data_IF_837531607781
#
_entry.id   IF_837531607781
#
_cell.length_a   1.000
_cell.length_b   1.000
_cell.length_c   1.000
_cell.angle_alpha   90.00
_cell.angle_beta   90.00
_cell.angle_gamma   90.00
#
_symmetry.space_group_name_H-M   'P 1'
#
loop_
_entity.id
_entity.type
_entity.pdbx_description
1 polymer ?
#
# COMPACT_ATOMS: atom_id res chain seq x y z
N UNK A 1 5.17 -7.47 -0.25
CA UNK A 1 5.30 -6.24 -1.38
C UNK A 1 4.63 -6.76 -2.66
N UNK A 2 3.28 -6.08 -3.28
CA UNK A 2 2.82 -6.22 -4.32
C UNK A 2 3.23 -5.09 -5.06
N UNK A 3 3.47 -5.35 -6.74
CA UNK A 3 3.47 -4.30 -7.33
C UNK A 3 2.23 -4.27 -7.91
N UNK A 4 1.72 -3.15 -8.38
CA UNK A 4 0.42 -2.83 -9.18
C UNK A 4 0.69 -1.69 -10.34
N UNK A 5 0.57 -2.48 -12.02
CA UNK A 5 0.62 -1.52 -12.53
C UNK A 5 -0.70 -0.97 -12.98
N UNK A 6 -1.25 0.41 -12.19
CA UNK A 6 -2.23 1.29 -12.96
C UNK A 6 -2.26 2.23 -14.06
N UNK A 7 -2.82 1.63 -15.42
CA UNK A 7 -2.99 2.29 -16.48
C UNK A 7 -4.15 3.64 -16.40
N UNK A 8 -4.05 4.57 -16.05
CA UNK A 8 -4.63 5.38 -16.20
C UNK A 8 -4.44 6.85 -17.67
N UNK A 9 -5.64 6.86 -18.44
CA UNK A 9 -5.18 7.98 -19.59
C UNK A 9 -5.38 9.05 -19.00
N UNK A 10 -4.33 10.71 -19.01
CA UNK A 10 -4.62 11.71 -19.09
C UNK A 10 -4.45 12.92 -20.01
N UNK A 11 -4.84 13.45 -20.17
CA UNK A 11 -4.94 14.67 -21.85
C UNK A 11 -4.01 15.73 -21.26
N UNK A 12 -2.64 15.85 -21.47
CA UNK A 12 -2.01 17.03 -21.35
C UNK A 12 -2.51 18.12 -21.58
N UNK A 13 -2.58 19.55 -21.49
CA UNK A 13 -1.86 21.24 -21.70
C UNK A 13 -1.00 21.71 -21.66
N UNK A 14 -0.12 21.59 -22.73
CA UNK A 14 1.18 22.33 -22.55
C UNK A 14 1.28 23.49 -22.12
N UNK A 15 1.82 24.22 -21.15
CA UNK A 15 1.96 25.51 -20.58
C UNK A 15 3.90 25.22 -20.02
N UNK A 16 4.32 25.61 -20.82
CA UNK A 16 5.92 25.60 -20.60
C UNK A 16 6.47 24.77 -19.54
N UNK A 17 6.33 24.26 -19.13
CA UNK A 17 6.75 23.28 -18.34
C UNK A 17 6.40 21.71 -18.52
N UNK A 18 7.19 20.62 -18.72
CA UNK A 18 7.07 19.25 -18.60
C UNK A 18 6.45 18.86 -17.09
N UNK A 19 5.18 17.66 -17.53
CA UNK A 19 4.87 17.19 -16.31
C UNK A 19 5.28 15.75 -16.22
N UNK A 20 5.26 15.58 -14.81
CA UNK A 20 5.29 13.96 -14.47
C UNK A 20 4.15 13.78 -13.93
N UNK A 21 3.36 12.37 -14.50
CA UNK A 21 2.32 11.97 -13.48
C UNK A 21 2.73 10.55 -12.97
N UNK A 22 2.88 10.90 -11.83
CA UNK A 22 3.23 9.24 -10.65
C UNK A 22 2.57 8.13 -11.28
N UNK A 23 0.91 8.52 -11.57
CA UNK A 23 0.22 7.27 -11.27
C UNK A 23 0.26 6.43 -13.09
N UNK A 24 0.69 7.34 -13.91
CA UNK A 24 0.47 7.14 -15.04
C UNK A 24 1.78 6.55 -15.87
N UNK A 25 3.08 7.27 -15.80
CA UNK A 25 4.38 6.86 -16.11
C UNK A 25 4.73 5.58 -15.98
N UNK A 26 4.31 4.63 -14.80
CA UNK A 26 4.71 3.00 -14.48
C UNK A 26 5.86 3.56 -13.58
N UNK A 27 5.85 4.18 -12.76
CA UNK A 27 6.86 4.25 -12.10
C UNK A 27 6.05 2.90 -10.57
N UNK A 28 7.07 2.53 -10.25
CA UNK A 28 6.76 1.35 -9.12
C UNK A 28 6.06 2.16 -7.70
N UNK A 29 4.95 1.58 -7.37
CA UNK A 29 4.41 2.93 -6.14
C UNK A 29 4.46 1.73 -4.92
N UNK A 30 5.45 2.14 -4.09
CA UNK A 30 5.09 1.48 -2.39
C UNK A 30 4.21 2.18 -2.12
N UNK A 31 2.98 1.26 -1.24
CA UNK A 31 2.04 1.77 -0.28
C UNK A 31 1.97 0.60 0.53
N UNK A 32 1.54 1.14 2.13
CA UNK A 32 1.02 0.18 3.14
C UNK A 32 0.27 0.70 3.77
N UNK A 33 -0.87 0.01 3.83
CA UNK A 33 -2.15 0.20 4.56
C UNK A 33 -3.40 0.89 3.69
N UNK A 34 -3.15 0.54 2.14
CA UNK A 34 -3.76 1.47 1.42
C UNK A 34 -4.37 0.38 0.27
N UNK A 35 -5.15 0.51 -0.24
CA UNK A 35 -6.01 0.26 -1.43
C UNK A 35 -6.34 0.54 -2.99
N UNK A 36 -5.63 -0.01 -3.86
CA UNK A 36 -6.15 0.57 -4.99
C UNK A 36 -7.28 0.72 -5.67
N UNK A 37 -7.82 1.74 -6.46
CA UNK A 37 -9.46 1.42 -7.16
C UNK A 37 -9.52 2.05 -8.06
N UNK A 38 -9.78 2.18 -8.88
CA UNK A 38 -10.09 2.33 -10.46
C UNK A 38 -10.08 4.50 -10.36
N UNK A 39 -10.46 4.93 -8.93
CA UNK A 39 -10.83 6.15 -8.24
C UNK A 39 -9.24 6.62 -7.54
N UNK A 40 -8.29 5.64 -7.52
CA UNK A 40 -7.39 6.50 -6.59
C UNK A 40 -7.08 5.33 -5.24
N UNK A 41 -6.26 5.91 -4.71
CA UNK A 41 -5.78 5.46 -3.43
C UNK A 41 -6.86 5.83 -2.18
N UNK A 42 -7.28 4.71 -1.03
CA UNK A 42 -7.74 5.16 -0.31
C UNK A 42 -7.18 3.76 0.88
N UNK A 43 -7.35 3.95 2.32
CA UNK A 43 -7.40 3.57 3.25
C UNK A 43 -7.27 2.20 3.29
N UNK A 44 -6.83 0.89 3.35
CA UNK A 44 -7.31 -0.29 3.24
C UNK A 44 -8.43 -0.71 4.80
N UNK A 45 -9.14 -1.31 3.92
CA UNK A 45 -10.00 -1.88 5.22
C UNK A 45 -9.00 -2.17 6.33
N UNK A 46 -9.86 -2.11 7.14
CA UNK A 46 -8.79 -3.15 8.66
C UNK A 46 -9.36 -4.54 8.85
N UNK A 47 -10.45 -5.12 7.88
CA UNK A 47 -11.01 -6.37 7.81
C UNK A 47 -9.92 -7.27 7.04
N UNK A 48 -9.55 -6.67 6.17
CA UNK A 48 -8.61 -7.31 4.94
C UNK A 48 -7.15 -7.58 5.76
N UNK A 49 -6.20 -6.76 6.44
CA UNK A 49 -5.24 -6.96 6.71
C UNK A 49 -4.88 -8.28 7.79
N UNK A 50 -5.81 -8.78 8.38
CA UNK A 50 -5.32 -9.82 9.44
C UNK A 50 -5.60 -11.36 8.55
N UNK A 51 -5.81 -11.38 7.42
CA UNK A 51 -5.78 -12.58 6.55
C UNK A 51 -4.70 -13.35 5.90
N UNK A 52 -3.60 -12.89 6.03
CA UNK A 52 -2.23 -13.41 5.79
C UNK A 52 -2.25 -14.75 5.28
N UNK A 53 -2.62 -15.70 6.62
CA UNK A 53 -2.96 -17.28 6.90
C UNK A 53 -4.30 -17.46 6.18
N UNK A 54 -5.11 -17.28 5.81
CA UNK A 54 -6.43 -17.66 5.40
C UNK A 54 -6.82 -17.49 4.04
N UNK A 55 -6.78 -18.77 3.14
CA UNK A 55 -7.58 -18.85 2.11
C UNK A 55 -8.99 -18.60 1.58
N UNK A 56 -9.64 -18.58 2.81
CA UNK A 56 -11.10 -18.54 2.81
C UNK A 56 -11.58 -16.89 2.81
N UNK A 57 -11.33 -16.09 3.24
CA UNK A 57 -11.79 -14.70 3.20
C UNK A 57 -11.57 -13.67 1.95
N UNK A 58 -10.90 -14.40 0.75
CA UNK A 58 -11.49 -14.15 -0.19
C UNK A 58 -12.60 -14.54 -1.24
N UNK A 59 -13.36 -15.37 -0.63
CA UNK A 59 -14.63 -15.76 -1.27
C UNK A 59 -15.68 -14.71 -1.39
N UNK A 60 -15.78 -13.49 -1.12
CA UNK A 60 -16.48 -12.66 -1.36
C UNK A 60 -15.95 -11.54 -1.90
N UNK A 61 -15.03 -11.36 -2.49
CA UNK A 61 -14.42 -9.83 -3.07
C UNK A 61 -14.80 -10.37 -4.39
N UNK A 62 -14.64 -9.61 -5.03
CA UNK A 62 -15.06 -9.41 -6.80
C UNK A 62 -14.16 -9.85 -7.51
N UNK A 63 -12.62 -9.70 -7.13
CA UNK A 63 -11.61 -10.75 -7.71
C UNK A 63 -12.22 -11.77 -8.24
N UNK A 64 -12.72 -12.54 -7.11
CA UNK A 64 -12.67 -13.58 -7.18
C UNK A 64 -14.21 -14.44 -8.60
N UNK A 65 -14.75 -13.15 -8.16
CA UNK A 65 -15.91 -13.70 -9.52
C UNK A 65 -15.38 -13.82 -10.86
N UNK A 66 -14.17 -13.25 -11.37
CA UNK A 66 -13.83 -14.12 -12.96
C UNK A 66 -12.24 -15.29 -12.58
N UNK A 67 -12.30 -15.33 -10.99
CA UNK A 67 -11.68 -17.18 -10.72
C UNK A 67 -12.52 -17.92 -10.28
N UNK A 68 -12.96 -18.41 -11.03
CA UNK A 68 -14.37 -20.14 -10.81
C UNK A 68 -13.30 -20.84 -10.50
N UNK A 69 -12.65 -20.87 -10.45
CA UNK A 69 -10.91 -22.09 -10.28
C UNK A 69 -10.69 -22.64 -8.76
N UNK A 70 -11.28 -21.99 -7.46
CA UNK A 70 -11.29 -22.54 -6.34
C UNK A 70 -12.07 -23.72 -6.22
N UNK A 71 -11.01 -24.93 -6.54
CA UNK A 71 -11.48 -26.49 -6.36
C UNK A 71 -12.26 -26.45 -4.96
N UNK A 72 -13.66 -26.51 -4.73
CA UNK A 72 -13.97 -27.12 -3.88
C UNK A 72 -15.32 -25.98 -3.33
N UNK A 73 -15.70 -24.78 -3.84
CA UNK A 73 -16.73 -23.67 -3.67
C UNK A 73 -17.52 -24.00 -4.63
N UNK A 74 -19.06 -24.15 -3.57
CA UNK A 74 -19.80 -24.12 -4.60
C UNK A 74 -21.19 -22.97 -4.30
N UNK A 75 -22.38 -22.70 -5.26
CA UNK A 75 -23.13 -21.93 -4.37
C UNK A 75 -24.33 -22.03 -5.82
N UNK A 76 -25.65 -21.74 -5.14
CA UNK A 76 -26.58 -21.92 -5.93
C UNK A 76 -26.35 -20.21 -6.98
N UNK A 77 -27.79 -20.51 -7.96
CA UNK A 77 -27.24 -19.99 -9.38
C UNK A 77 -28.14 -18.47 -8.94
N UNK A 78 -28.86 -18.19 -7.66
CA UNK A 78 -29.59 -16.93 -7.78
C UNK A 78 -28.86 -16.07 -6.54
N UNK A 79 -27.85 -16.56 -6.16
CA UNK A 79 -26.97 -15.33 -5.12
C UNK A 79 -26.62 -14.07 -5.98
N UNK A 80 -26.22 -13.13 -5.42
CA UNK A 80 -25.99 -12.04 -5.79
C UNK A 80 -24.92 -11.58 -5.30
N UNK A 81 -23.80 -10.31 -5.52
CA UNK A 81 -22.82 -9.46 -4.60
C UNK A 81 -23.61 -8.48 -4.90
N UNK A 82 -23.55 -8.19 -3.63
CA UNK A 82 -24.03 -6.16 -3.44
C UNK A 82 -22.72 -5.62 -2.18
N UNK A 83 -22.96 -4.49 -2.35
CA UNK A 83 -22.05 -3.64 -1.59
C UNK A 83 -21.46 -4.65 -0.09
N UNK A 84 -20.56 -4.39 0.67
CA UNK A 84 -20.27 -5.10 1.71
C UNK A 84 -20.06 -4.02 2.93
N UNK A 85 -19.88 -3.92 4.24
CA UNK A 85 -19.45 -3.59 4.89
C UNK A 85 -18.28 -2.77 5.13
N UNK A 86 -17.41 -3.65 4.24
CA UNK A 86 -15.74 -3.68 4.10
C UNK A 86 -15.30 -2.80 3.11
N UNK A 87 -16.45 -2.11 2.13
CA UNK A 87 -16.31 -1.93 0.58
C UNK A 87 -15.91 -2.91 -0.26
N UNK A 88 -15.47 -3.82 -0.01
CA UNK A 88 -15.70 -4.87 -0.97
C UNK A 88 -17.07 -6.07 -1.67
N UNK A 89 -16.91 -6.86 -1.78
CA UNK A 89 -18.48 -7.38 -2.60
C UNK A 89 -18.98 -8.36 -1.01
N UNK A 90 -20.08 -8.21 -0.40
CA UNK A 90 -21.11 -8.93 0.45
C UNK A 90 -21.37 -10.10 -0.33
N UNK A 91 -21.98 -11.17 -0.04
CA UNK A 91 -23.20 -12.14 -0.89
C UNK A 91 -24.61 -11.92 -0.37
N UNK A 92 -24.98 -11.68 -0.78
CA UNK A 92 -27.04 -11.59 -0.95
C UNK A 92 -27.35 -13.16 -1.45
N UNK A 93 -27.99 -13.47 -0.78
CA UNK A 93 -28.74 -14.89 -0.50
C UNK A 93 -30.05 -14.34 -0.33
N UNK A 94 -30.73 -14.23 -1.59
CA UNK A 94 -32.00 -13.62 -1.85
C UNK A 94 -33.23 -14.41 -1.45
N UNK A 95 -33.17 -15.65 -1.23
CA UNK A 95 -34.24 -16.59 -0.78
C UNK A 95 -33.65 -17.88 0.17
N UNK A 96 -34.76 -18.91 0.89
CA UNK A 96 -34.16 -19.35 1.95
C UNK A 96 -33.86 -20.90 1.14
N UNK A 97 -33.53 -20.86 -0.39
CA UNK A 97 -32.97 -21.96 -1.30
C UNK A 97 -31.56 -21.75 -1.44
N UNK A 98 -31.21 -20.10 -1.48
CA UNK A 98 -29.37 -19.86 -1.53
C UNK A 98 -28.71 -20.71 -0.69
N UNK A 99 -27.62 -20.51 -1.02
CA UNK A 99 -26.61 -21.47 -0.38
C UNK A 99 -24.98 -21.49 -0.97
N UNK A 100 -23.89 -20.91 -0.41
CA UNK A 100 -22.88 -21.46 -0.33
C UNK A 100 -22.63 -22.68 0.27
N UNK A 101 -21.84 -23.53 -0.57
CA UNK A 101 -21.14 -24.93 -0.25
C UNK A 101 -19.75 -24.80 -0.81
N UNK A 102 -18.66 -25.03 0.62
CA UNK A 102 -17.21 -24.94 0.93
C UNK A 102 -17.22 -26.58 1.00
N UNK A 103 -16.47 -27.02 -0.57
CA UNK A 103 -15.74 -28.78 0.05
C UNK A 103 -14.76 -28.93 1.05
N UNK A 104 -14.36 -29.99 1.69
CA UNK A 104 -13.31 -29.95 2.25
C UNK A 104 -11.81 -30.57 1.72
N UNK A 105 -11.85 -29.44 0.55
CA UNK A 105 -10.49 -30.08 -0.14
C UNK A 105 -9.12 -28.98 -0.08
N UNK A 106 -9.37 -28.63 0.47
CA UNK A 106 -8.09 -27.60 0.83
C UNK A 106 -8.37 -26.75 2.49
N UNK A 107 -6.93 -27.49 3.02
CA UNK A 107 -6.04 -26.61 4.01
C UNK A 107 -6.58 -26.34 5.52
N UNK A 108 -7.66 -25.64 5.70
CA UNK A 108 -8.04 -25.29 7.09
C UNK A 108 -8.47 -26.33 8.10
N UNK A 109 -8.48 -27.79 7.23
CA UNK A 109 -9.04 -29.04 8.35
C UNK A 109 -8.34 -30.07 7.53
N UNK A 110 -7.07 -30.15 7.37
CA UNK A 110 -5.88 -31.35 7.17
C UNK A 110 -5.79 -32.06 8.59
N UNK A 111 -5.58 -33.55 8.65
CA UNK A 111 -5.21 -34.19 9.92
C UNK A 111 -3.79 -33.75 9.72
N UNK A 112 -3.49 -33.06 9.26
CA UNK A 112 -1.76 -32.53 9.77
C UNK A 112 -1.46 -31.18 10.38
N UNK A 113 -2.82 -30.95 10.66
CA UNK A 113 -2.64 -29.38 11.24
C UNK A 113 -3.97 -29.49 12.68
N UNK A 114 -3.45 -29.89 13.96
CA UNK A 114 -4.00 -29.69 14.77
C UNK A 114 -4.19 -28.62 15.26
N UNK A 115 -5.96 -28.20 14.86
CA UNK A 115 -6.54 -27.27 15.47
C UNK A 115 -7.10 -27.70 17.02
N UNK A 116 -6.49 -26.72 17.56
CA UNK A 116 -6.73 -26.96 19.28
C UNK A 116 -7.92 -25.34 19.58
N UNK A 117 -7.53 -24.45 18.75
CA UNK A 117 -8.34 -22.95 19.48
C UNK A 117 -8.46 -22.50 18.04
N UNK A 118 -9.70 -21.75 17.94
CA UNK A 118 -10.33 -21.17 16.50
C UNK A 118 -11.03 -20.07 16.94
N UNK A 119 -11.38 -18.86 15.96
CA UNK A 119 -12.25 -18.57 15.69
C UNK A 119 -13.02 -18.39 14.44
N UNK A 120 -14.12 -18.36 14.28
CA UNK A 120 -15.40 -17.91 13.31
C UNK A 120 -15.85 -16.75 13.48
N UNK A 121 -15.91 -16.00 12.31
CA UNK A 121 -16.48 -14.28 12.64
C UNK A 121 -16.99 -14.42 10.90
N UNK A 122 -17.97 -13.82 11.02
CA UNK A 122 -18.52 -13.04 9.76
C UNK A 122 -19.49 -11.54 10.07
N UNK A 123 -19.89 -10.66 9.11
CA UNK A 123 -21.25 -10.53 9.24
C UNK A 123 -22.26 -10.35 8.62
N UNK A 124 -23.28 -10.02 8.94
CA UNK A 124 -24.48 -10.46 9.25
C UNK A 124 -25.62 -9.53 8.77
N UNK A 125 -26.21 -9.35 8.05
CA UNK A 125 -27.57 -8.78 7.49
C UNK A 125 -28.65 -9.73 7.45
N UNK A 126 -29.61 -9.64 7.92
CA UNK A 126 -30.94 -10.55 7.51
C UNK A 126 -31.90 -9.71 7.01
N UNK A 127 -32.09 -9.87 5.83
CA UNK A 127 -33.44 -9.46 5.54
C UNK A 127 -34.68 -9.98 6.43
N UNK A 128 -35.06 -11.00 6.48
CA UNK A 128 -35.87 -11.78 7.47
C UNK A 128 -35.49 -12.74 8.34
N UNK A 129 -35.70 -12.44 9.39
CA UNK A 129 -35.77 -13.00 10.23
C UNK A 129 -36.56 -14.51 10.63
N UNK A 130 -36.46 -15.67 10.52
CA UNK A 130 -36.70 -17.07 9.89
C UNK A 130 -36.07 -17.69 10.89
N UNK A 131 -37.22 -18.33 11.65
CA UNK A 131 -37.01 -19.16 13.05
C UNK A 131 -36.17 -20.43 12.10
N UNK A 132 -35.24 -21.35 13.08
CA UNK A 132 -34.59 -22.44 11.79
C UNK A 132 -33.68 -22.08 10.77
N UNK A 133 -33.48 -21.28 10.19
CA UNK A 133 -32.22 -20.70 9.07
C UNK A 133 -31.23 -21.14 9.79
N UNK A 134 -30.20 -21.76 9.02
CA UNK A 134 -28.98 -21.77 9.22
C UNK A 134 -28.26 -21.63 8.47
N UNK A 135 -28.12 -19.89 9.11
CA UNK A 135 -26.74 -18.69 8.62
C UNK A 135 -25.29 -19.39 8.50
N UNK A 136 -24.75 -20.59 9.21
CA UNK A 136 -24.00 -21.59 9.11
C UNK A 136 -24.17 -23.10 9.50
N UNK A 137 -23.70 -23.81 8.85
CA UNK A 137 -23.80 -25.52 9.17
C UNK A 137 -22.84 -26.25 8.44
N UNK A 138 -21.71 -26.59 9.82
CA UNK A 138 -20.97 -27.85 9.39
C UNK A 138 -21.08 -29.13 10.02
N UNK A 139 -21.67 -30.27 9.92
CA UNK A 139 -22.52 -31.08 10.62
C UNK A 139 -21.98 -32.44 9.50
N UNK A 140 -21.63 -33.47 10.17
CA UNK A 140 -21.97 -34.98 10.10
C UNK A 140 -22.97 -35.68 11.17
N UNK A 141 -23.41 -36.76 9.91
CA UNK A 141 -24.73 -37.50 10.29
C UNK A 141 -24.26 -38.81 10.15
N UNK A 142 -24.05 -39.58 11.67
CA UNK A 142 -23.91 -40.83 12.36
C UNK A 142 -25.12 -41.36 12.28
N UNK A 143 -25.33 -42.61 11.43
CA UNK A 143 -26.57 -43.15 12.05
C UNK A 143 -26.16 -44.86 12.86
N UNK A 144 -26.66 -44.79 13.74
CA UNK A 144 -26.41 -45.83 14.80
C UNK A 144 -27.60 -46.80 14.89
N UNK A 145 -28.01 -47.27 14.40
CA UNK A 145 -29.13 -48.12 13.92
C UNK A 145 -30.30 -46.94 13.90
N UNK A 146 -31.44 -46.92 14.87
CA UNK A 146 -32.23 -46.52 15.02
C UNK A 146 -32.30 -45.10 15.25
N UNK A 147 -30.78 -44.39 15.58
CA UNK A 147 -30.76 -43.35 16.21
C UNK A 147 -29.95 -42.64 15.26
N UNK A 148 -29.72 -41.17 14.95
CA UNK A 148 -28.93 -40.42 13.96
C UNK A 148 -28.63 -39.57 15.20
N UNK A 149 -27.31 -39.75 15.36
CA UNK A 149 -26.02 -39.10 16.24
C UNK A 149 -25.59 -37.24 14.89
N UNK A 150 -25.26 -36.49 15.33
CA UNK A 150 -24.58 -35.64 15.33
C UNK A 150 -23.34 -34.93 15.98
N UNK A 151 -22.39 -34.70 14.89
CA UNK A 151 -21.02 -34.14 15.32
C UNK A 151 -21.37 -32.66 14.29
N UNK A 152 -20.76 -31.88 15.00
CA UNK A 152 -20.01 -30.22 13.85
C UNK A 152 -20.72 -29.13 14.73
N UNK A 153 -20.55 -28.03 14.47
CA UNK A 153 -20.92 -26.56 14.47
C UNK A 153 -21.94 -25.81 13.47
N UNK A 154 -23.43 -25.70 14.30
CA UNK A 154 -23.95 -24.83 13.20
C UNK A 154 -24.53 -23.19 14.05
N UNK A 155 -24.44 -22.42 13.55
CA UNK A 155 -25.39 -21.04 14.08
C UNK A 155 -26.69 -21.01 13.51
N UNK A 156 -27.69 -20.82 13.90
CA UNK A 156 -29.04 -20.72 13.67
C UNK A 156 -29.64 -19.71 14.15
N UNK A 157 -30.74 -18.99 12.95
CA UNK A 157 -32.00 -18.21 14.03
C UNK A 157 -32.83 -19.14 14.60
N UNK A 158 -32.89 -18.77 16.24
CA UNK A 158 -33.92 -18.90 16.57
C UNK A 158 -34.26 -17.79 18.01
N UNK A 159 -35.57 -17.98 17.97
CA UNK A 159 -35.93 -16.65 18.81
C UNK A 159 -35.59 -15.25 18.02
N UNK A 160 -35.73 -15.50 17.72
CA UNK A 160 -34.67 -13.66 16.78
C UNK A 160 -33.39 -13.70 17.07
N UNK A 161 -33.06 -14.97 17.42
CA UNK A 161 -31.02 -14.55 18.09
C UNK A 161 -30.24 -15.74 16.79
N UNK A 162 -29.23 -15.74 17.13
CA UNK A 162 -27.92 -16.04 16.24
C UNK A 162 -28.11 -17.06 17.56
N UNK A 163 -28.19 -18.36 17.46
CA UNK A 163 -27.76 -18.98 18.06
C UNK A 163 -26.45 -20.13 17.62
N UNK A 164 -25.28 -20.34 18.70
CA UNK A 164 -23.86 -20.98 18.31
C UNK A 164 -24.37 -22.28 19.00
N UNK A 165 -24.60 -24.06 18.14
CA UNK A 165 -24.57 -25.12 18.63
C UNK A 165 -23.13 -25.90 18.34
N UNK A 166 -22.88 -26.45 19.18
CA UNK A 166 -21.43 -27.60 19.18
C UNK A 166 -22.13 -28.70 19.44
N UNK A 167 -22.11 -29.88 18.21
CA UNK A 167 -22.48 -31.42 18.80
C UNK A 167 -21.43 -31.97 18.69
N UNK A 168 -20.87 -32.46 19.85
CA UNK A 168 -19.93 -33.76 19.71
C UNK A 168 -18.93 -33.14 19.32
N UNK A 169 -18.45 -31.70 19.73
CA UNK A 169 -16.90 -31.44 19.24
C UNK A 169 -15.82 -31.26 20.68
N UNK A 170 -16.37 -31.23 21.66
CA UNK A 170 -15.69 -30.94 22.59
C UNK A 170 -15.71 -32.03 23.40
N UNK A 171 -14.86 -33.23 24.07
CA UNK A 171 -14.61 -34.20 24.74
C UNK A 171 -13.61 -33.93 26.05
N UNK A 172 -13.80 -34.34 27.51
CA UNK A 172 -13.67 -34.73 28.48
C UNK A 172 -13.48 -36.17 29.10
N UNK A 173 -12.63 -36.93 29.49
CA UNK A 173 -12.36 -38.27 29.63
C UNK A 173 -12.83 -39.01 28.99
N UNK A 174 -12.76 -38.73 27.74
CA UNK A 174 -13.63 -39.78 26.68
C UNK A 174 -14.87 -39.59 26.43
N UNK A 175 -15.58 -38.84 27.17
CA UNK A 175 -17.01 -38.24 26.67
C UNK A 175 -16.85 -36.52 25.84
N UNK A 176 -18.21 -36.78 25.41
CA UNK A 176 -18.23 -35.75 24.25
C UNK A 176 -19.90 -34.79 24.84
N UNK A 177 -19.39 -33.49 24.68
CA UNK A 177 -20.56 -32.72 25.37
C UNK A 177 -21.06 -32.07 24.26
N UNK A 178 -22.54 -31.78 24.35
CA UNK A 178 -23.00 -30.60 23.43
C UNK A 178 -23.38 -29.02 23.99
N UNK A 179 -22.99 -28.13 23.29
CA UNK A 179 -22.46 -26.71 23.74
C UNK A 179 -23.45 -25.45 22.90
N UNK A 180 -24.12 -24.99 23.54
CA UNK A 180 -25.35 -24.29 22.94
C UNK A 180 -24.38 -22.73 24.38
N UNK A 181 -24.76 -21.48 23.02
CA UNK A 181 -24.58 -20.15 23.39
C UNK A 181 -25.70 -19.53 22.62
N UNK A 182 -26.37 -19.11 24.02
CA UNK A 182 -27.95 -18.51 23.15
C UNK A 182 -28.23 -17.21 23.89
N UNK A 183 -27.38 -16.64 24.61
CA UNK A 183 -27.33 -15.28 25.12
C UNK A 183 -27.24 -14.45 23.91
N UNK A 184 -27.57 -13.16 24.49
CA UNK A 184 -27.27 -11.97 23.25
C UNK A 184 -28.46 -11.05 23.04
N UNK A 185 -28.69 -9.91 21.76
CA UNK A 185 -28.67 -9.42 20.89
C UNK A 185 -29.80 -9.94 20.33
N UNK A 186 -31.29 -10.03 20.01
CA UNK A 186 -32.29 -10.51 19.06
C UNK A 186 -31.49 -9.44 17.31
N UNK A 187 -31.31 -10.09 16.79
CA UNK A 187 -31.37 -9.46 15.08
C UNK A 187 -32.17 -8.82 14.55
N UNK A 188 -31.61 -7.95 14.18
CA UNK A 188 -32.25 -6.47 13.66
C UNK A 188 -32.90 -6.45 11.62
N UNK A 189 -33.57 -6.55 11.48
CA UNK A 189 -33.66 -6.91 9.44
C UNK A 189 -32.84 -5.90 9.15
N UNK A 190 -32.22 -5.55 8.03
CA UNK A 190 -31.24 -4.71 7.24
C UNK A 190 -30.23 -3.74 8.35
N UNK A 191 -29.99 -4.82 9.47
CA UNK A 191 -28.48 -3.95 10.10
C UNK A 191 -27.66 -4.88 10.14
N UNK A 192 -26.34 -4.52 9.52
CA UNK A 192 -25.58 -5.01 9.25
C UNK A 192 -24.88 -5.44 10.97
N UNK A 193 -24.19 -6.49 11.30
CA UNK A 193 -23.53 -6.51 12.79
C UNK A 193 -22.56 -7.78 12.62
N UNK A 194 -21.38 -7.51 13.37
CA UNK A 194 -20.50 -8.46 13.68
C UNK A 194 -20.92 -9.51 14.28
N UNK A 195 -20.83 -11.08 14.08
CA UNK A 195 -20.82 -12.18 14.91
C UNK A 195 -19.59 -12.84 15.03
N UNK A 196 -18.98 -13.48 15.79
CA UNK A 196 -18.02 -14.49 16.03
C UNK A 196 -18.47 -15.57 17.21
N UNK A 197 -17.55 -16.54 16.98
CA UNK A 197 -17.23 -17.23 18.49
C UNK A 197 -15.44 -17.87 18.37
N UNK A 198 -15.26 -17.66 19.65
CA UNK A 198 -13.76 -18.37 19.73
C UNK A 198 -13.59 -19.78 21.22
N UNK A 199 -12.97 -19.85 20.40
CA UNK A 199 -12.24 -21.47 21.61
C UNK A 199 -11.17 -21.31 21.45
N UNK A 200 -10.71 -20.83 23.26
CA UNK A 200 -9.15 -21.05 24.24
C UNK A 200 -8.87 -22.06 24.35
N UNK A 201 -8.32 -22.88 23.66
CA UNK A 201 -8.01 -24.39 24.33
C UNK A 201 -7.28 -24.77 25.58
N UNK A 202 -6.28 -23.73 25.76
CA UNK A 202 -5.01 -23.14 27.15
C UNK A 202 -6.14 -23.67 28.20
N UNK A 203 -7.14 -22.41 27.91
CA UNK A 203 -8.27 -22.06 28.91
C UNK A 203 -9.24 -22.64 29.65
N UNK A 204 -10.13 -23.49 27.98
CA UNK A 204 -11.14 -24.20 27.95
C UNK A 204 -12.18 -22.75 27.29
N UNK A 205 -11.29 -21.45 27.97
CA UNK A 205 -12.78 -20.78 27.24
C UNK A 205 -13.35 -20.34 25.51
N UNK A 206 -14.87 -20.56 25.90
CA UNK A 206 -15.90 -20.43 24.61
C UNK A 206 -16.57 -19.11 24.58
N UNK A 207 -16.51 -18.31 23.85
CA UNK A 207 -16.93 -16.85 23.62
C UNK A 207 -17.53 -16.28 22.56
N UNK A 208 -18.94 -16.21 22.75
CA UNK A 208 -20.04 -15.40 21.55
C UNK A 208 -19.47 -13.76 21.91
N UNK A 209 -19.65 -13.30 20.47
CA UNK A 209 -19.16 -11.75 20.53
C UNK A 209 -20.40 -11.21 19.74
N UNK A 210 -20.84 -10.27 19.56
CA UNK A 210 -21.29 -9.36 18.76
C UNK A 210 -20.81 -7.98 18.55
N UNK A 211 -20.48 -7.55 17.67
CA UNK A 211 -19.37 -6.44 17.55
C UNK A 211 -18.82 -6.25 18.51
N UNK A 212 -17.26 -7.37 18.56
CA UNK A 212 -16.47 -7.43 19.02
C UNK A 212 -16.80 -7.46 20.93
N UNK A 213 -17.82 -7.30 21.37
CA UNK A 213 -18.40 -7.61 22.71
C UNK A 213 -18.31 -8.74 23.07
N UNK A 214 -18.19 -9.50 24.30
CA UNK A 214 -18.68 -10.31 24.68
C UNK A 214 -19.80 -10.66 25.28
N UNK A 215 -20.60 -11.13 24.96
CA UNK A 215 -22.00 -11.72 24.79
C UNK A 215 -22.39 -12.61 25.66
N UNK A 216 -21.84 -13.82 25.35
CA UNK A 216 -21.65 -15.13 26.62
C UNK A 216 -20.44 -15.62 26.41
N UNK A 217 -20.13 -16.03 27.74
CA UNK A 217 -18.63 -17.03 27.85
C UNK A 217 -19.18 -17.89 28.86
N UNK A 218 -18.69 -19.06 28.46
CA UNK A 218 -18.29 -20.34 28.95
C UNK A 218 -16.99 -21.10 29.27
N UNK A 219 -16.94 -21.61 30.11
CA UNK A 219 -15.47 -22.08 30.05
C UNK A 219 -15.75 -23.85 30.25
N UNK A 220 -15.21 -24.63 29.05
CA UNK A 220 -15.52 -26.06 28.85
C UNK A 220 -14.08 -26.43 29.32
N UNK A 221 -14.64 -26.93 30.47
CA UNK A 221 -13.38 -27.43 31.80
C UNK A 221 -14.11 -28.30 32.67
N UNK A 222 -13.51 -29.21 33.43
CA UNK A 222 -13.62 -29.44 33.86
C UNK A 222 -14.56 -29.51 35.78
N UNK A 223 -14.31 -28.40 35.84
CA UNK A 223 -15.33 -27.88 36.82
C UNK A 223 -16.23 -26.52 36.08
N UNK A 224 -16.39 -26.37 34.99
CA UNK A 224 -16.73 -24.91 34.45
C UNK A 224 -16.15 -23.56 34.65
N UNK A 225 -15.40 -23.33 35.22
CA UNK A 225 -14.58 -22.28 35.40
C UNK A 225 -12.94 -22.43 35.07
N UNK A 226 -12.59 -21.34 34.92
CA UNK A 226 -11.29 -20.99 34.51
C UNK A 226 -10.07 -22.04 35.00
N UNK A 227 -10.41 -22.42 36.23
CA UNK A 227 -9.29 -23.39 37.44
C UNK A 227 -9.42 -25.04 36.82
N UNK A 228 -10.30 -25.28 36.29
CA UNK A 228 -10.70 -26.51 35.77
C UNK A 228 -10.06 -27.15 34.19
N UNK A 229 -9.58 -28.48 34.51
CA UNK A 229 -8.86 -28.80 33.01
C UNK A 229 -9.81 -28.41 32.14
N UNK A 230 -9.21 -28.13 30.74
CA UNK A 230 -10.09 -27.68 29.53
C UNK A 230 -10.33 -28.89 28.48
N UNK A 231 -11.50 -28.93 28.12
CA UNK A 231 -12.10 -29.25 27.38
C UNK A 231 -11.04 -30.24 26.07
N UNK A 232 -10.57 -30.99 25.36
CA UNK A 232 -9.85 -31.03 24.12
C UNK A 232 -11.07 -30.89 22.65
N UNK A 233 -10.93 -30.40 21.83
CA UNK A 233 -11.49 -30.14 20.41
C UNK A 233 -11.05 -31.08 19.85
N UNK A 234 -12.13 -31.79 19.35
CA UNK A 234 -11.82 -33.52 18.44
C UNK A 234 -12.78 -32.91 17.14
N UNK A 235 -12.36 -32.38 15.62
CA UNK A 235 -12.81 -32.25 14.99
C UNK A 235 -13.24 -33.10 13.97
N UNK A 236 -12.48 -34.50 14.31
CA UNK A 236 -12.15 -36.02 13.41
C UNK A 236 -13.26 -36.11 12.76
N UNK A 237 -14.43 -35.93 13.46
CA UNK A 237 -15.74 -36.37 12.94
C UNK A 237 -16.62 -35.67 11.59
N UNK A 238 -15.72 -34.91 11.70
CA UNK A 238 -16.59 -33.44 10.68
C UNK A 238 -15.51 -33.14 9.56
N UNK A 239 -14.56 -33.14 9.69
CA UNK A 239 -13.20 -33.33 8.68
C UNK A 239 -13.64 -33.49 7.06
N UNK A 240 -14.14 -34.61 6.68
CA UNK A 240 -15.04 -34.86 5.66
C UNK A 240 -16.42 -34.05 4.67
N UNK A 241 -16.87 -33.29 5.92
CA UNK A 241 -18.01 -33.05 5.61
C UNK A 241 -18.10 -31.11 4.74
N UNK A 242 -19.01 -30.60 3.77
CA UNK A 242 -18.66 -29.57 3.57
C UNK A 242 -19.27 -29.14 4.70
N UNK A 243 -19.18 -27.21 4.56
CA UNK A 243 -19.39 -25.93 5.28
C UNK A 243 -20.34 -25.21 4.05
N UNK A 244 -21.68 -25.10 5.06
CA UNK A 244 -22.67 -24.10 4.50
C UNK A 244 -22.66 -23.04 5.35
N UNK A 245 -22.79 -22.32 3.89
CA UNK A 245 -23.82 -20.86 4.79
C UNK A 245 -24.93 -20.51 4.05
N UNK A 246 -25.86 -20.25 4.23
CA UNK A 246 -27.20 -19.78 4.13
C UNK A 246 -28.40 -20.55 4.12
N UNK A 247 -28.05 -21.44 4.73
CA UNK A 247 -29.49 -22.56 4.65
C UNK A 247 -30.33 -21.92 5.36
N UNK A 248 -31.84 -21.99 4.43
CA UNK A 248 -32.62 -21.04 4.73
C UNK A 248 -32.53 -19.46 5.06
N UNK A 249 -31.87 -18.86 5.02
CA UNK A 249 -31.11 -17.82 5.40
C UNK A 249 -31.59 -16.96 4.30
N UNK A 250 -32.23 -15.36 4.63
CA UNK A 250 -32.12 -14.45 4.03
C UNK A 250 -31.83 -13.45 4.21
N UNK A 251 -30.73 -12.85 3.54
CA UNK A 251 -29.85 -11.49 3.29
C UNK A 251 -29.06 -11.51 3.48
N UNK A 252 -27.81 -10.49 3.79
CA UNK A 252 -26.48 -10.60 3.25
C UNK A 252 -25.54 -10.83 4.35
N UNK A 253 -24.61 -11.95 3.71
CA UNK A 253 -23.45 -12.34 4.56
C UNK A 253 -21.98 -11.76 3.96
N UNK A 254 -20.61 -11.17 5.02
CA UNK A 254 -19.76 -10.75 4.71
C UNK A 254 -18.62 -10.87 5.43
N UNK A 255 -17.47 -11.08 5.21
CA UNK A 255 -16.62 -11.10 5.87
C UNK A 255 -15.80 -12.50 6.62
N UNK A 256 -16.58 -13.47 6.10
CA UNK A 256 -16.92 -14.63 6.58
C UNK A 256 -15.24 -15.63 7.15
N UNK A 257 -15.04 -15.64 8.21
CA UNK A 257 -13.55 -16.27 8.44
C UNK A 257 -13.52 -17.27 8.82
N UNK A 258 -12.59 -18.72 9.16
CA UNK A 258 -12.10 -19.56 10.22
C UNK A 258 -10.97 -19.06 10.44
N UNK A 259 -10.48 -18.99 12.07
CA UNK A 259 -8.98 -19.05 11.89
C UNK A 259 -8.56 -19.99 13.23
N UNK A 260 -7.33 -20.33 12.58
CA UNK A 260 -7.11 -21.27 14.50
C UNK A 260 -6.30 -21.11 15.30
N UNK A 261 -6.63 -20.09 15.36
CA UNK A 261 -6.63 -19.11 16.57
C UNK A 261 -7.67 -18.91 17.91
N UNK A 262 -7.39 -18.48 18.94
CA UNK A 262 -8.56 -17.95 19.78
C UNK A 262 -8.40 -16.29 19.56
N UNK A 263 -9.70 -15.02 19.18
CA UNK A 263 -9.12 -14.02 19.18
C UNK A 263 -10.27 -13.50 20.01
N UNK A 264 -9.71 -12.46 20.53
CA UNK A 264 -10.42 -11.64 21.66
C UNK A 264 -10.52 -10.10 21.35
N UNK A 265 -10.17 -9.49 20.72
CA UNK A 265 -9.81 -8.22 19.72
C UNK A 265 -10.18 -8.48 18.52
N UNK A 266 -11.18 -7.39 17.82
CA UNK A 266 -11.59 -7.25 16.52
C UNK A 266 -11.84 -6.49 16.09
N UNK A 267 -10.96 -5.85 14.77
CA UNK A 267 -11.00 -4.66 14.11
C UNK A 267 -11.93 -4.49 13.55
N UNK A 268 -13.05 -3.94 13.85
CA UNK A 268 -14.31 -3.99 13.04
C UNK A 268 -14.83 -2.60 12.48
N UNK A 269 -13.51 -1.85 12.31
CA UNK A 269 -13.14 -0.47 11.67
C UNK A 269 -13.10 -0.41 10.12
N UNK A 270 -14.19 0.45 9.07
CA UNK A 270 -13.99 0.16 8.12
C UNK A 270 -13.13 0.08 7.93
N UNK A 271 -12.33 1.09 7.92
CA UNK A 271 -10.58 1.74 7.35
C UNK A 271 -9.44 2.04 8.61
N UNK A 272 -8.61 1.80 8.13
CA UNK A 272 -7.34 2.08 9.12
C UNK A 272 -7.16 3.04 9.37
N UNK A 273 -6.37 3.36 10.63
CA UNK A 273 -6.41 4.53 11.44
C UNK A 273 -4.97 5.56 10.20
N UNK A 274 -4.68 5.13 9.61
CA UNK A 274 -3.23 5.72 9.14
C UNK A 274 -2.67 4.74 8.21
N UNK A 275 -2.50 5.65 7.17
CA UNK A 275 -1.33 4.52 5.50
C UNK A 275 -0.72 5.25 5.09
N UNK A 276 0.44 4.84 4.31
CA UNK A 276 1.01 5.99 3.43
C UNK A 276 1.52 5.45 1.95
N UNK A 277 1.58 5.87 1.02
CA UNK A 277 2.02 5.83 -0.02
C UNK A 277 3.28 6.51 -0.46
N UNK A 278 4.39 5.77 -1.11
CA UNK A 278 5.61 6.32 -1.33
C UNK A 278 6.18 6.07 -2.76
N UNK A 279 6.23 7.02 -3.21
CA UNK A 279 6.92 6.43 -4.92
C UNK A 279 8.24 6.16 -4.77
N UNK A 280 8.47 5.32 -6.14
CA UNK A 280 9.78 4.97 -6.29
C UNK A 280 10.70 6.72 -6.44
N UNK A 281 12.09 6.62 -5.91
CA UNK A 281 13.11 7.67 -6.91
C UNK A 281 12.95 7.82 -8.12
N UNK A 282 12.33 8.84 -8.47
CA UNK A 282 12.33 9.18 -10.14
C UNK A 282 13.55 10.13 -10.51
N UNK A 283 14.17 9.74 -11.42
CA UNK A 283 14.81 10.50 -11.70
C UNK A 283 14.94 11.10 -13.55
N UNK A 284 15.21 12.30 -13.31
CA UNK A 284 14.44 13.25 -14.69
C UNK A 284 15.67 13.20 -15.31
N UNK A 285 16.74 12.54 -15.45
CA UNK A 285 18.25 11.89 -16.05
C UNK A 285 19.31 13.58 -16.48
N UNK A 286 18.37 14.33 -16.02
CA UNK A 286 19.78 15.86 -16.34
C UNK A 286 19.21 16.48 -14.76
N UNK A 287 20.83 17.13 -14.57
CA UNK A 287 21.31 17.47 -13.42
C UNK A 287 20.73 19.09 -13.51
N UNK A 288 20.24 19.49 -14.71
CA UNK A 288 19.63 20.78 -14.19
C UNK A 288 18.44 21.13 -13.62
N UNK A 289 17.41 20.13 -13.71
CA UNK A 289 16.22 20.16 -13.54
C UNK A 289 15.63 21.17 -12.48
N UNK A 290 14.74 21.92 -12.40
CA UNK A 290 14.13 22.75 -11.68
C UNK A 290 12.52 22.17 -11.49
N UNK A 291 11.74 21.61 -10.03
CA UNK A 291 10.89 21.06 -9.58
C UNK A 291 9.83 22.24 -9.39
N UNK A 292 8.93 22.40 -10.30
CA UNK A 292 8.18 24.17 -10.07
C UNK A 292 7.16 23.87 -9.03
N UNK A 293 6.61 22.69 -8.93
CA UNK A 293 5.36 22.07 -8.24
C UNK A 293 4.90 20.79 -8.31
N UNK A 294 4.18 20.43 -7.24
CA UNK A 294 3.59 19.19 -6.92
C UNK A 294 2.14 19.29 -6.99
N UNK A 295 1.22 18.84 -7.66
CA UNK A 295 0.19 19.41 -8.09
C UNK A 295 -0.73 17.67 -7.48
N UNK A 296 -1.95 17.92 -7.02
CA UNK A 296 -2.39 16.84 -6.60
C UNK A 296 -3.87 17.04 -6.73
N UNK A 297 -4.83 15.67 -7.05
CA UNK A 297 -6.16 15.39 -6.84
C UNK A 297 -6.60 15.00 -5.75
N UNK A 298 -7.21 15.45 -4.25
CA UNK A 298 -8.08 14.32 -3.37
C UNK A 298 -9.39 14.62 -3.11
N UNK A 299 -10.07 13.73 -2.42
CA UNK A 299 -11.55 13.91 -1.97
C UNK A 299 -10.65 13.59 -0.16
N UNK A 300 -11.50 14.75 0.43
CA UNK A 300 -10.90 14.74 1.93
C UNK A 300 -12.09 14.81 2.24
N UNK A 301 -12.54 14.20 2.73
CA UNK A 301 -13.63 13.83 3.64
C UNK A 301 -14.00 14.68 4.76
N UNK A 302 -15.14 15.11 5.75
CA UNK A 302 -14.48 15.64 7.40
C UNK A 302 -14.62 14.85 7.85
N UNK A 303 -13.61 15.42 8.92
CA UNK A 303 -12.68 14.67 9.92
C UNK A 303 -11.78 13.68 9.09
N UNK A 304 -11.16 13.28 7.81
CA UNK A 304 -9.82 12.85 7.77
C UNK A 304 -9.13 13.61 7.01
N UNK A 305 -7.68 12.90 7.22
CA UNK A 305 -6.45 14.27 6.61
C UNK A 305 -5.30 13.50 5.69
N UNK A 306 -4.84 14.10 5.26
CA UNK A 306 -4.02 13.47 3.97
C UNK A 306 -2.66 14.82 3.85
N UNK A 307 -1.38 14.22 4.12
CA UNK A 307 -0.69 15.24 4.08
C UNK A 307 0.51 15.02 2.81
N UNK A 308 1.10 15.83 2.49
CA UNK A 308 2.00 15.33 1.22
C UNK A 308 3.56 15.52 1.55
N UNK A 309 4.53 14.84 1.17
CA UNK A 309 5.81 15.10 1.76
C UNK A 309 7.04 15.32 0.17
N UNK A 310 7.91 15.54 0.16
CA UNK A 310 8.45 15.54 -0.91
C UNK A 310 10.06 15.44 -0.35
N UNK A 311 11.09 14.81 -1.02
CA UNK A 311 12.74 15.24 -1.28
C UNK A 311 13.19 15.57 -2.12
N UNK A 312 14.18 15.71 -2.74
CA UNK A 312 15.01 15.88 -3.70
C UNK A 312 16.60 16.24 -3.15
N UNK A 313 17.25 15.68 -4.73
CA UNK A 313 19.02 15.39 -4.07
C UNK A 313 19.15 15.49 -5.96
N UNK A 314 20.36 16.00 -6.17
CA UNK A 314 21.23 16.16 -7.33
C UNK A 314 21.85 14.61 -7.09
N UNK A 315 22.26 14.09 -5.84
CA UNK A 315 22.35 12.79 -5.91
C UNK A 315 21.31 11.25 -6.12
N UNK A 316 21.95 10.88 -6.32
CA UNK A 316 20.86 9.57 -6.61
C UNK A 316 20.82 8.63 -4.98
N UNK A 317 19.76 8.72 -4.41
CA UNK A 317 19.45 8.02 -3.07
C UNK A 317 18.75 6.55 -3.18
N UNK A 318 18.81 5.33 -2.27
CA UNK A 318 17.56 4.39 -2.26
C UNK A 318 16.10 5.35 -1.38
N UNK A 319 15.09 4.44 -2.12
CA UNK A 319 14.27 4.86 -1.29
C UNK A 319 13.73 4.58 -0.34
N UNK A 320 14.74 3.78 0.59
CA UNK A 320 14.70 3.48 2.27
C UNK A 320 16.08 4.54 2.65
N UNK A 321 16.84 5.34 2.14
CA UNK A 321 17.40 5.81 3.11
C UNK A 321 17.41 7.16 3.79
N UNK A 322 17.17 7.68 4.63
CA UNK A 322 17.11 8.76 5.64
C UNK A 322 18.08 9.93 5.68
N UNK A 323 19.04 9.95 5.43
CA UNK A 323 19.41 11.39 5.02
C UNK A 323 19.26 12.32 4.20
N UNK A 324 18.46 12.02 3.42
CA UNK A 324 17.43 13.01 2.60
C UNK A 324 16.37 13.54 3.54
N UNK A 325 15.69 14.51 4.68
CA UNK A 325 14.61 15.13 5.26
C UNK A 325 13.42 14.94 4.22
N UNK A 326 12.54 14.38 4.81
CA UNK A 326 11.48 14.64 4.04
C UNK A 326 10.61 16.05 4.39
N UNK A 327 10.24 16.94 3.05
CA UNK A 327 9.79 18.26 3.53
C UNK A 327 8.06 18.51 2.93
N UNK A 328 7.24 18.90 3.94
CA UNK A 328 6.04 18.67 3.92
C UNK A 328 5.88 20.03 2.87
N UNK A 329 4.89 19.75 1.71
CA UNK A 329 4.19 20.16 0.71
C UNK A 329 3.33 21.05 0.84
N UNK A 330 4.01 22.63 0.78
CA UNK A 330 2.98 23.40 1.57
C UNK A 330 1.77 24.17 0.93
N UNK A 331 0.58 24.55 1.26
CA UNK A 331 -0.64 24.78 0.54
C UNK A 331 -0.70 25.33 -0.35
N UNK A 332 0.17 25.99 -1.37
CA UNK A 332 0.21 26.99 -2.72
C UNK A 332 1.14 25.57 -3.72
N UNK A 333 1.14 24.13 -2.93
CA UNK A 333 2.25 23.02 -4.05
C UNK A 333 3.57 24.11 -4.42
N UNK A 334 3.51 25.21 -4.53
CA UNK A 334 4.96 25.44 -5.07
C UNK A 334 5.98 25.20 -4.78
N UNK A 335 7.55 24.38 -5.11
CA UNK A 335 8.46 23.92 -4.62
C UNK A 335 9.86 25.10 -4.86
N UNK A 336 10.33 25.07 -6.06
CA UNK A 336 11.17 25.84 -6.83
C UNK A 336 12.40 25.21 -6.47
N UNK A 337 12.16 24.17 -6.42
CA UNK A 337 13.53 23.34 -5.90
C UNK A 337 14.64 22.81 -7.18
N UNK A 338 15.79 22.60 -7.35
CA UNK A 338 16.68 21.93 -7.99
C UNK A 338 16.99 20.77 -7.87
N UNK A 339 16.94 19.78 -8.51
CA UNK A 339 17.60 18.48 -7.95
C UNK A 339 16.68 17.60 -9.61
N UNK A 340 17.99 16.27 -9.19
CA UNK A 340 17.63 15.57 -10.67
C UNK A 340 16.86 14.16 -10.03
N UNK A 341 17.05 14.13 -8.49
CA UNK A 341 16.26 12.89 -8.08
C UNK A 341 15.23 13.71 -6.91
N UNK A 342 13.70 12.98 -7.42
CA UNK A 342 12.70 13.26 -6.37
C UNK A 342 12.06 11.74 -5.77
N UNK A 343 11.63 12.00 -4.69
CA UNK A 343 10.66 10.80 -4.48
C UNK A 343 9.30 11.58 -3.68
N UNK A 344 8.35 11.42 -3.39
CA UNK A 344 7.18 11.64 -3.05
C UNK A 344 6.76 10.60 -2.17
N UNK A 345 6.07 11.00 -0.79
CA UNK A 345 4.96 10.70 -0.14
C UNK A 345 3.67 11.22 0.28
N UNK A 346 2.76 10.33 0.34
CA UNK A 346 1.67 10.91 0.47
C UNK A 346 0.66 9.75 2.03
N UNK A 347 0.90 10.48 3.21
CA UNK A 347 0.08 10.20 4.63
C UNK A 347 -1.38 10.40 4.18
N UNK A 348 -1.84 9.23 5.22
CA UNK A 348 -3.69 9.24 4.88
C UNK A 348 -3.78 9.13 6.39
N UNK A 349 -4.65 9.62 7.01
CA UNK A 349 -5.76 9.21 8.07
C UNK A 349 -7.07 10.09 8.53
N UNK A 350 -7.79 8.58 8.59
CA UNK A 350 -9.59 8.00 8.70
C UNK A 350 -9.69 9.25 9.82
N UNK A 351 -10.72 9.27 9.62
CA UNK A 351 -12.16 9.61 10.53
C UNK A 351 -11.57 9.07 12.00
N UNK A 352 -12.12 9.72 12.72
CA UNK A 352 -12.38 9.18 14.53
C UNK A 352 -12.84 7.78 14.73
N UNK A 353 -14.13 7.58 14.18
CA UNK A 353 -14.98 6.71 14.09
C UNK A 353 -14.40 5.81 12.99
N UNK A 354 -13.24 5.50 12.04
CA UNK A 354 -12.30 5.17 10.97
C UNK A 354 -13.56 4.90 9.92
N UNK A 355 -14.88 5.31 9.51
CA UNK A 355 -15.48 5.33 8.63
C UNK A 355 -15.68 6.01 7.28
N UNK A 356 -14.87 7.35 7.17
CA UNK A 356 -14.53 7.97 6.47
C UNK A 356 -12.96 7.70 6.27
N UNK A 357 -12.34 7.81 4.85
CA UNK A 357 -10.98 7.93 4.67
C UNK A 357 -10.60 8.98 3.35
N UNK A 358 -9.66 9.49 3.53
CA UNK A 358 -9.66 10.26 2.51
C UNK A 358 -9.23 9.56 0.86
N UNK A 359 -9.22 9.72 -0.10
CA UNK A 359 -8.95 9.70 -1.39
C UNK A 359 -7.87 10.09 -2.07
N UNK A 360 -6.72 9.74 -2.95
CA UNK A 360 -5.87 10.51 -3.61
C UNK A 360 -6.03 10.17 -4.69
N UNK A 361 -6.37 10.57 -5.63
CA UNK A 361 -6.75 10.38 -7.24
C UNK A 361 -5.92 10.31 -8.58
N UNK A 362 -4.91 11.65 -8.01
CA UNK A 362 -4.11 12.28 -8.85
C UNK A 362 -3.03 13.40 -8.17
N UNK A 363 -1.81 12.41 -9.01
CA UNK A 363 -0.89 13.75 -8.52
C UNK A 363 0.18 13.71 -9.58
N UNK A 364 1.05 14.92 -9.38
CA UNK A 364 1.72 15.13 -10.76
C UNK A 364 2.93 16.50 -10.45
N UNK A 365 3.92 16.23 -11.00
CA UNK A 365 5.35 16.62 -10.47
C UNK A 365 5.44 17.79 -11.79
N UNK A 366 5.04 18.75 -11.89
CA UNK A 366 5.52 20.39 -12.57
C UNK A 366 7.38 20.37 -12.67
N UNK A 367 8.06 20.53 -13.84
CA UNK A 367 9.44 21.04 -13.45
C UNK A 367 9.65 21.49 -15.19
N UNK A 368 11.28 22.28 -15.02
CA UNK A 368 11.13 22.51 -16.23
C UNK A 368 12.95 22.69 -16.48
N UNK A 369 13.38 22.35 -17.10
CA UNK A 369 15.02 22.15 -17.78
C UNK A 369 15.54 23.87 -17.43
N UNK A 370 16.59 24.07 -16.09
CA UNK A 370 17.08 25.53 -16.10
C UNK A 370 17.83 26.01 -17.19
N UNK A 371 17.97 27.53 -17.10
CA UNK A 371 18.40 28.22 -18.05
C UNK A 371 19.84 28.07 -18.12
N UNK A 372 20.86 27.74 -18.97
CA UNK A 372 22.24 27.99 -18.54
C UNK A 372 22.18 29.64 -18.80
N UNK A 373 23.56 29.86 -18.58
CA UNK A 373 24.40 31.34 -19.07
C UNK A 373 24.65 31.64 -20.56
N UNK A 374 24.35 32.45 -20.93
CA UNK A 374 25.26 32.56 -22.42
C UNK A 374 26.82 32.28 -22.16
N UNK A 375 27.05 31.59 -23.44
CA UNK A 375 28.83 31.21 -23.40
C UNK A 375 29.63 32.65 -23.39
N UNK A 376 31.18 32.50 -22.73
CA UNK A 376 31.69 33.67 -22.98
C UNK A 376 32.53 33.85 -23.93
N UNK A 377 32.55 34.86 -24.84
CA UNK A 377 32.79 35.40 -26.14
C UNK A 377 34.00 36.11 -26.38
N UNK A 378 34.49 35.98 -27.79
CA UNK A 378 35.95 36.89 -27.29
C UNK A 378 37.11 36.57 -26.96
N UNK A 379 37.39 34.76 -26.93
CA UNK A 379 38.31 34.60 -25.43
C UNK A 379 39.48 34.66 -26.97
N UNK A 380 40.61 35.01 -26.24
CA UNK A 380 42.10 35.23 -26.61
C UNK A 380 43.11 34.61 -25.81
N UNK A 381 44.02 34.34 -26.08
CA UNK A 381 45.50 33.68 -25.44
C UNK A 381 46.59 34.49 -25.55
N UNK A 382 47.23 35.27 -25.07
CA UNK A 382 48.61 35.80 -25.02
C UNK A 382 49.82 34.94 -24.69
N UNK A 383 50.65 34.73 -24.60
CA UNK A 383 51.81 33.52 -24.32
C UNK A 383 52.99 35.15 -23.47
N UNK A 384 52.75 34.97 -22.00
CA UNK A 384 54.17 35.15 -21.80
C UNK A 384 54.88 34.30 -20.72
N UNK A 385 55.90 34.49 -21.05
CA UNK A 385 57.24 33.44 -20.06
C UNK A 385 56.40 32.09 -19.66
N UNK A 386 56.64 31.01 -19.77
CA UNK A 386 55.72 29.51 -19.06
C UNK A 386 54.46 30.07 -19.06
N UNK A 387 53.73 31.00 -19.43
CA UNK A 387 52.74 31.79 -18.76
C UNK A 387 51.75 31.81 -20.18
N UNK A 388 50.28 31.68 -19.77
CA UNK A 388 49.59 31.69 -21.01
C UNK A 388 48.13 33.19 -20.04
N UNK A 389 47.84 34.51 -20.90
CA UNK A 389 46.93 35.44 -20.44
C UNK A 389 45.79 34.81 -20.84
N UNK A 390 44.73 34.55 -20.58
CA UNK A 390 43.53 34.60 -21.29
C UNK A 390 42.30 35.70 -20.93
N UNK A 391 41.62 36.04 -22.21
CA UNK A 391 41.47 37.32 -21.62
C UNK A 391 39.63 36.84 -22.24
N UNK A 392 38.18 37.53 -21.82
CA UNK A 392 37.20 36.76 -22.93
C UNK A 392 36.11 38.01 -22.41
N UNK A 393 35.17 38.43 -23.01
CA UNK A 393 33.84 39.13 -22.64
C UNK A 393 33.04 38.23 -22.07
N UNK A 394 32.76 38.56 -20.51
CA UNK A 394 31.77 37.55 -20.33
C UNK A 394 30.07 37.72 -20.57
N UNK A 395 29.16 36.78 -19.94
CA UNK A 395 27.60 36.87 -20.66
C UNK A 395 27.13 38.36 -19.54
N UNK A 396 26.06 39.12 -19.85
CA UNK A 396 25.69 39.97 -18.66
C UNK A 396 24.41 39.20 -18.17
N UNK A 397 24.61 37.63 -18.07
CA UNK A 397 23.37 37.28 -17.23
C UNK A 397 23.86 36.76 -15.96
N UNK A 398 22.95 36.93 -14.72
CA UNK A 398 23.80 36.40 -13.96
C UNK A 398 24.92 35.32 -13.35
N UNK A 399 26.19 35.66 -13.53
CA UNK A 399 27.23 34.56 -13.78
C UNK A 399 27.70 34.46 -12.48
N UNK A 400 28.15 33.69 -11.84
CA UNK A 400 28.91 33.18 -10.80
C UNK A 400 29.87 33.35 -10.73
N UNK A 401 30.79 32.63 -11.55
CA UNK A 401 31.99 32.54 -12.06
C UNK A 401 32.07 31.80 -13.54
N UNK A 402 33.35 31.31 -13.73
CA UNK A 402 33.68 30.34 -14.64
C UNK A 402 34.57 29.56 -14.80
N UNK A 403 35.12 28.52 -15.80
CA UNK A 403 35.85 27.31 -15.47
C UNK A 403 36.45 27.29 -16.89
N UNK A 404 37.80 27.27 -16.79
CA UNK A 404 38.36 27.46 -17.80
C UNK A 404 39.19 26.07 -18.09
N UNK A 405 39.48 25.70 -19.44
CA UNK A 405 39.57 24.73 -19.75
C UNK A 405 40.65 24.25 -20.47
N UNK A 406 42.23 23.57 -20.51
CA UNK A 406 43.11 23.52 -21.66
C UNK A 406 43.60 22.38 -21.69
N UNK A 407 44.36 22.03 -22.29
CA UNK A 407 45.36 20.75 -22.88
C UNK A 407 45.84 21.18 -24.11
N UNK A 408 47.09 20.03 -24.52
CA UNK A 408 47.74 19.87 -25.83
C UNK A 408 47.46 19.70 -27.17
N UNK A 409 46.06 19.35 -27.05
CA UNK A 409 45.39 18.82 -27.86
C UNK A 409 43.90 19.66 -28.36
N UNK A 410 43.92 20.10 -29.46
CA UNK A 410 42.39 20.81 -29.92
C UNK A 410 41.47 19.93 -29.72
N UNK A 411 40.19 20.40 -28.91
CA UNK A 411 38.98 19.70 -28.51
C UNK A 411 39.85 18.95 -27.17
N UNK A 412 40.79 18.42 -26.78
CA UNK A 412 41.34 17.84 -25.46
C UNK A 412 41.57 18.41 -24.54
N UNK A 413 40.75 18.67 -23.63
CA UNK A 413 41.57 19.75 -21.94
C UNK A 413 41.74 18.44 -21.12
N UNK A 414 42.72 18.12 -20.93
CA UNK A 414 42.96 17.18 -19.74
C UNK A 414 44.35 17.79 -19.36
N UNK A 415 44.18 18.72 -18.89
CA UNK A 415 45.73 19.64 -18.31
C UNK A 415 46.23 18.39 -17.17
N UNK A 416 47.09 18.70 -16.48
CA UNK A 416 48.00 17.70 -15.86
C UNK A 416 46.98 16.84 -14.66
N UNK A 417 45.77 17.74 -14.26
CA UNK A 417 44.84 17.25 -13.05
C UNK A 417 43.37 16.63 -13.48
N UNK A 418 43.25 17.53 -15.03
CA UNK A 418 42.03 16.76 -15.51
C UNK A 418 41.36 17.34 -15.20
N UNK A 419 41.27 18.88 -14.14
CA UNK A 419 39.83 19.40 -13.42
C UNK A 419 40.16 20.77 -13.79
N UNK A 420 38.76 21.51 -14.61
CA UNK A 420 39.03 22.59 -15.00
C UNK A 420 39.29 23.47 -13.89
N UNK A 421 40.11 24.94 -14.39
CA UNK A 421 40.02 26.10 -13.19
C UNK A 421 39.26 27.00 -12.92
N UNK A 422 38.51 26.66 -11.46
CA UNK A 422 37.56 27.50 -11.64
C UNK A 422 37.79 28.86 -10.74
N UNK A 423 37.16 30.03 -11.83
CA UNK A 423 37.24 30.99 -11.08
C UNK A 423 35.98 31.88 -11.08
N UNK A 424 36.59 33.30 -10.31
CA UNK A 424 35.34 33.82 -9.57
C UNK A 424 34.46 34.65 -11.20
N UNK A 425 33.71 36.16 -10.78
CA UNK A 425 33.29 36.61 -11.38
C UNK A 425 34.18 37.82 -12.54
N UNK A 426 35.52 37.19 -13.10
CA UNK A 426 36.27 37.90 -13.81
C UNK A 426 36.58 37.61 -15.24
N UNK A 427 37.22 38.58 -15.92
CA UNK A 427 37.15 38.31 -17.57
C UNK A 427 38.69 38.08 -17.78
N UNK A 428 39.56 38.17 -16.87
CA UNK A 428 41.15 37.53 -16.99
C UNK A 428 41.65 36.57 -16.13
N UNK A 429 42.46 35.63 -16.73
CA UNK A 429 43.10 34.78 -15.76
C UNK A 429 44.43 34.48 -16.26
N UNK A 430 45.53 34.25 -15.47
CA UNK A 430 46.85 33.97 -15.97
C UNK A 430 46.89 32.51 -15.69
N UNK A 431 47.40 31.52 -16.29
CA UNK A 431 47.93 29.92 -16.33
C UNK A 431 48.88 30.47 -16.30
N UNK A 432 50.00 29.98 -15.01
CA UNK A 432 51.68 29.61 -14.82
C UNK A 432 51.44 28.10 -15.49
N UNK A 433 53.34 28.04 -15.18
CA UNK A 433 54.04 26.62 -15.01
C UNK A 433 53.67 25.71 -16.70
N UNK A 434 53.60 26.59 -17.19
CA UNK A 434 53.34 26.11 -19.16
C UNK A 434 54.76 25.61 -19.30
N UNK A 435 54.89 24.55 -20.45
CA UNK A 435 56.14 24.00 -21.14
C UNK A 435 56.51 25.38 -22.22
N UNK A 436 57.62 25.69 -22.23
CA UNK A 436 57.92 26.69 -23.09
C UNK A 436 57.97 25.95 -24.87
N UNK A 437 57.76 26.21 -25.37
CA UNK A 437 57.71 25.67 -27.03
C UNK A 437 56.42 24.92 -27.29
N UNK A 438 55.83 24.68 -26.58
CA UNK A 438 54.52 24.00 -26.47
C UNK A 438 52.99 24.66 -27.08
N UNK A 439 52.41 24.10 -27.91
CA UNK A 439 51.12 24.90 -27.94
C UNK A 439 50.30 24.00 -27.17
N UNK A 440 49.40 25.33 -26.19
CA UNK A 440 48.25 24.80 -25.71
C UNK A 440 47.09 25.22 -26.10
N UNK A 441 45.80 24.46 -26.11
CA UNK A 441 44.53 25.01 -26.70
C UNK A 441 43.86 25.16 -24.89
N UNK A 442 42.77 26.75 -25.45
CA UNK A 442 42.09 26.58 -24.32
C UNK A 442 40.76 26.76 -24.66
N UNK A 443 39.44 26.65 -23.77
CA UNK A 443 38.18 26.85 -23.51
C UNK A 443 37.38 27.35 -22.51
N UNK A 444 36.63 28.44 -22.27
CA UNK A 444 36.21 28.61 -21.36
C UNK A 444 34.57 28.53 -21.44
N UNK A 445 33.74 27.78 -20.04
CA UNK A 445 32.60 28.30 -19.83
C UNK A 445 32.12 28.79 -19.00
N UNK A 446 31.06 29.49 -18.61
CA UNK A 446 30.73 30.57 -17.89
C UNK A 446 29.82 29.49 -16.59
N UNK A 447 29.64 29.91 -15.24
CA UNK A 447 29.12 29.27 -14.61
C UNK A 447 27.94 30.21 -14.07
N UNK A 448 26.77 29.96 -14.45
CA UNK A 448 25.16 30.82 -13.46
C UNK A 448 24.11 30.51 -13.80
N UNK A 449 23.02 31.45 -14.50
CA UNK A 449 21.83 31.02 -14.55
C UNK A 449 21.02 31.10 -13.62
N UNK A 450 19.99 30.05 -13.83
CA UNK A 450 19.18 29.83 -13.30
C UNK A 450 19.61 29.00 -11.85
N UNK A 451 19.29 29.53 -10.65
CA UNK A 451 20.20 28.86 -9.60
C UNK A 451 21.63 28.59 -9.03
N UNK A 452 22.19 29.92 -9.81
CA UNK A 452 23.58 30.17 -9.64
C UNK A 452 24.63 29.23 -10.30
N UNK A 453 24.66 27.87 -10.57
CA UNK A 453 25.49 26.73 -10.84
C UNK A 453 25.55 25.95 -12.01
N UNK A 454 24.31 26.73 -13.42
CA UNK A 454 24.49 25.94 -14.83
C UNK A 454 25.54 26.30 -15.29
N UNK A 455 26.08 25.44 -15.90
CA UNK A 455 27.37 25.48 -16.97
C UNK A 455 27.16 25.80 -18.38
N UNK A 456 27.52 27.19 -18.98
CA UNK A 456 27.17 26.78 -20.36
C UNK A 456 28.06 26.15 -21.29
N UNK A 457 27.71 26.38 -22.26
CA UNK A 457 28.35 25.89 -24.28
C UNK A 457 29.39 26.61 -23.92
N UNK A 458 30.57 25.59 -24.27
CA UNK A 458 32.24 26.13 -24.23
C UNK A 458 32.34 27.16 -25.28
N UNK A 459 33.07 28.47 -24.58
CA UNK A 459 33.55 29.37 -25.90
C UNK A 459 34.49 28.81 -27.16
N UNK A 460 34.73 29.74 -27.93
CA UNK A 460 35.35 29.18 -29.28
C UNK A 460 36.85 29.16 -28.44
N UNK A 461 36.90 27.83 -29.68
CA UNK A 461 38.65 27.34 -28.76
C UNK A 461 39.39 28.66 -29.21
N UNK A 462 40.70 28.85 -28.78
CA UNK A 462 41.76 29.47 -28.93
C UNK A 462 43.00 28.60 -28.33
N UNK A 463 43.99 29.12 -29.34
CA UNK A 463 45.03 28.44 -28.74
C UNK A 463 46.51 29.49 -28.99
N UNK A 464 47.78 28.84 -27.94
CA UNK A 464 48.96 29.73 -28.07
C UNK A 464 50.26 29.01 -27.80
N UNK A 465 51.48 29.17 -28.34
CA UNK A 465 52.57 28.74 -28.25
C UNK A 465 53.38 29.48 -27.42
N UNK A 466 53.63 28.74 -26.29
CA UNK A 466 54.32 29.76 -24.72
C UNK A 466 56.08 29.93 -25.65
N UNK A 467 56.40 31.23 -25.01
CA UNK A 467 57.73 31.68 -25.61
C UNK A 467 58.47 31.41 -24.43
N UNK A 468 59.85 31.30 -24.77
CA UNK A 468 60.73 32.16 -23.61
C UNK A 468 60.48 33.35 -23.70
#
# INVERSE_FOLDING_TARGET
MRYINIMLFILCINLNGEVYNIFSNGSDIYYSSLNSSANGFILNNSLMKNYNNLEISQIFDSSIANSVNYSGVSYSKDIKFIEGVSGGKAVLLPNGKSFIKMDNRGYAYSRENSINSFTIEFYLNPYQIRMNSKVLSKISIHNNGDASEYSGVRASIIDGKLIWQFDNLFMYNGEYSNIILSAGESLKPNEWRHHSVSFDAKTGKLVKYIDGLEEEVLYLTSTGDINGSPYMLDINNIIYDPLYLGQGFIGGIDAFSFTPIFKKNFNLYKYLKNGEIISEVIDFTNNNIFIDSINYKANISNGTYMDIYYRISDNYFLPEDNFIEWKPLNGNNIINERGRYIQVRAEFESDTERTLSPVLNNMEIVYHNGKAPQKPINLTATAVNNSAVLRWEGSHENITGYKIYYGTKSGIYNNADNIPIIVGNQTEYVINGLRNGEIYYFTITAIGGEGGNIESAFAEEVFVRTSY
#
